data_IF_607084703696
#
_entry.id   IF_607084703696
#
_cell.length_a   1.000
_cell.length_b   1.000
_cell.length_c   1.000
_cell.angle_alpha   90.00
_cell.angle_beta   90.00
_cell.angle_gamma   90.00
#
_symmetry.space_group_name_H-M   'P 1'
#
loop_
_entity.id
_entity.type
_entity.pdbx_description
1 polymer ?
#
# COMPACT_ATOMS: atom_id res chain seq x y z
N UNK A 1 36.30 -33.39 22.82
CA UNK A 1 36.05 -34.19 22.40
C UNK A 1 34.75 -33.11 21.15
N UNK A 2 35.54 -32.40 20.34
CA UNK A 2 34.24 -31.68 19.31
C UNK A 2 34.08 -32.64 18.35
N UNK A 3 32.76 -32.72 18.32
CA UNK A 3 32.27 -33.99 17.38
C UNK A 3 32.83 -33.25 15.70
N UNK A 4 33.29 -34.50 15.13
CA UNK A 4 33.40 -34.82 13.90
C UNK A 4 31.46 -34.91 12.92
N UNK A 5 31.76 -33.59 13.11
CA UNK A 5 30.32 -33.49 11.37
C UNK A 5 30.67 -34.34 10.45
N UNK A 6 29.75 -35.64 9.95
CA UNK A 6 30.27 -36.42 9.32
C UNK A 6 30.27 -36.52 8.04
N UNK A 7 31.13 -36.13 7.55
CA UNK A 7 31.62 -35.82 6.36
C UNK A 7 30.84 -36.48 5.15
N UNK A 8 30.34 -37.35 5.43
CA UNK A 8 29.30 -38.34 3.98
C UNK A 8 28.12 -37.41 4.70
N UNK A 9 27.36 -37.07 5.35
CA UNK A 9 26.37 -36.32 5.30
C UNK A 9 26.11 -34.95 5.01
N UNK A 10 27.55 -34.07 5.11
CA UNK A 10 28.16 -33.12 4.26
C UNK A 10 28.10 -33.10 2.79
N UNK A 11 28.27 -34.31 2.25
CA UNK A 11 28.67 -34.31 0.52
C UNK A 11 27.26 -34.53 0.18
N UNK A 12 26.76 -35.71 1.18
CA UNK A 12 25.13 -35.65 0.36
C UNK A 12 23.97 -34.57 0.65
N UNK A 13 24.39 -33.68 1.84
CA UNK A 13 23.23 -32.02 1.71
C UNK A 13 23.77 -31.12 0.42
N UNK A 14 25.49 -31.32 0.52
CA UNK A 14 25.77 -30.81 -1.00
C UNK A 14 25.18 -30.93 -2.22
N UNK A 15 25.06 -32.43 -2.66
CA UNK A 15 24.52 -32.96 -3.81
C UNK A 15 23.16 -33.15 -4.05
N UNK A 16 22.26 -32.62 -2.87
CA UNK A 16 21.10 -32.58 -3.11
C UNK A 16 20.45 -31.16 -3.38
N UNK A 17 21.65 -30.23 -2.83
CA UNK A 17 21.65 -29.06 -2.88
C UNK A 17 21.83 -28.56 -4.73
N UNK A 18 22.99 -29.32 -4.83
CA UNK A 18 23.62 -28.91 -6.34
C UNK A 18 22.49 -29.22 -7.53
N UNK A 19 21.90 -30.60 -6.98
CA UNK A 19 20.97 -31.32 -7.78
C UNK A 19 19.32 -30.29 -7.66
N UNK A 20 19.09 -29.57 -7.14
CA UNK A 20 17.81 -28.80 -6.69
C UNK A 20 18.12 -27.49 -7.44
N UNK A 21 19.24 -27.12 -7.54
CA UNK A 21 20.03 -25.83 -8.45
C UNK A 21 19.96 -26.04 -9.88
N UNK A 22 20.18 -27.35 -9.79
CA UNK A 22 20.51 -27.31 -11.33
C UNK A 22 19.14 -27.96 -11.95
N UNK A 23 18.34 -28.33 -11.40
CA UNK A 23 17.02 -28.74 -11.74
C UNK A 23 15.81 -27.43 -11.80
N UNK A 24 16.29 -26.11 -10.77
CA UNK A 24 15.41 -24.72 -11.15
C UNK A 24 16.42 -24.12 -12.15
N UNK A 25 17.41 -24.20 -12.01
CA UNK A 25 18.35 -23.22 -13.52
C UNK A 25 17.63 -23.97 -14.84
N UNK A 26 17.27 -25.42 -15.07
CA UNK A 26 16.74 -26.04 -16.32
C UNK A 26 15.32 -25.87 -15.92
N UNK A 27 14.59 -25.36 -15.30
CA UNK A 27 13.28 -25.19 -15.14
C UNK A 27 13.26 -23.41 -15.76
N UNK A 28 14.01 -22.49 -15.32
CA UNK A 28 13.85 -21.62 -15.17
C UNK A 28 14.93 -20.90 -17.06
N UNK A 29 15.69 -21.81 -17.42
CA UNK A 29 15.77 -21.73 -18.80
C UNK A 29 15.37 -22.33 -19.63
N UNK A 30 14.14 -23.12 -19.26
CA UNK A 30 12.75 -24.07 -20.11
C UNK A 30 11.82 -23.04 -20.01
N UNK A 31 11.45 -22.19 -18.79
CA UNK A 31 10.83 -21.11 -18.80
C UNK A 31 11.11 -19.65 -19.53
N UNK A 32 12.15 -19.46 -19.87
CA UNK A 32 13.08 -18.37 -20.56
C UNK A 32 12.96 -18.61 -22.20
N UNK A 33 12.87 -19.95 -22.04
CA UNK A 33 12.96 -20.08 -23.72
C UNK A 33 11.60 -20.69 -24.13
N UNK A 34 10.62 -20.67 -23.46
CA UNK A 34 9.18 -20.64 -23.55
C UNK A 34 7.93 -19.38 -23.64
N UNK A 35 8.83 -18.67 -22.59
CA UNK A 35 7.43 -17.41 -22.50
C UNK A 35 8.38 -16.08 -22.20
N UNK A 36 7.59 -15.35 -22.65
CA UNK A 36 8.36 -14.16 -23.17
C UNK A 36 8.05 -13.26 -21.34
N UNK A 37 9.43 -12.80 -21.07
CA UNK A 37 9.20 -12.09 -19.92
C UNK A 37 8.82 -10.62 -20.19
N UNK A 38 7.59 -10.08 -19.22
CA UNK A 38 7.42 -8.98 -19.21
C UNK A 38 7.27 -8.10 -17.89
N UNK A 39 8.57 -7.32 -17.83
CA UNK A 39 8.88 -6.66 -16.59
C UNK A 39 8.38 -5.20 -17.05
N UNK A 40 7.55 -5.28 -15.31
CA UNK A 40 6.55 -3.92 -15.33
C UNK A 40 6.95 -3.13 -14.06
N UNK A 41 7.38 -2.29 -13.62
CA UNK A 41 7.41 -1.89 -12.54
C UNK A 41 6.51 -0.61 -11.63
N UNK A 42 5.72 -0.47 -10.63
CA UNK A 42 5.27 0.16 -10.53
C UNK A 42 5.58 1.44 -9.54
N UNK A 43 5.86 2.71 -10.17
CA UNK A 43 6.39 3.78 -9.21
C UNK A 43 5.51 4.58 -8.96
N UNK A 44 5.91 5.45 -8.06
CA UNK A 44 5.13 6.79 -7.34
C UNK A 44 5.77 6.59 -6.02
N UNK A 45 4.83 7.84 -5.53
CA UNK A 45 5.04 8.31 -4.15
C UNK A 45 4.33 7.40 -3.58
N UNK A 46 5.20 7.36 -1.65
CA UNK A 46 4.19 6.72 -0.65
C UNK A 46 2.69 6.87 -0.93
N UNK A 47 1.92 5.84 -0.40
CA UNK A 47 0.62 6.06 -0.57
C UNK A 47 -0.20 6.08 -1.83
N UNK A 48 0.62 6.13 -2.92
CA UNK A 48 0.14 6.49 -4.22
C UNK A 48 -0.90 5.59 -5.20
N UNK A 49 -0.94 4.35 -4.24
CA UNK A 49 -2.01 3.12 -4.40
C UNK A 49 -1.19 1.97 -5.47
N UNK A 50 0.44 1.61 -4.99
CA UNK A 50 1.26 0.64 -6.02
C UNK A 50 0.63 -0.61 -5.51
N UNK A 51 0.74 -1.00 -4.28
CA UNK A 51 0.40 -2.18 -3.55
C UNK A 51 -1.07 -2.32 -3.88
N UNK A 52 -2.13 -1.36 -3.76
CA UNK A 52 -3.40 -1.78 -4.25
C UNK A 52 -3.65 -2.42 -5.68
N UNK A 53 -3.02 -1.65 -6.18
CA UNK A 53 -2.64 -1.98 -8.04
C UNK A 53 -2.39 -3.46 -7.92
N UNK A 54 -0.65 -3.95 -7.51
CA UNK A 54 -0.33 -5.39 -7.13
C UNK A 54 -1.76 -6.12 -6.55
N UNK A 55 -2.64 -5.53 -5.53
CA UNK A 55 -3.92 -6.88 -5.37
C UNK A 55 -4.72 -6.72 -6.29
N UNK A 56 -4.73 -5.64 -7.07
CA UNK A 56 -5.65 -5.97 -8.10
C UNK A 56 -5.36 -6.71 -9.51
N UNK A 57 -4.09 -6.98 -9.70
CA UNK A 57 -3.40 -7.67 -10.61
C UNK A 57 -3.33 -9.21 -10.31
N UNK A 58 -3.37 -9.34 -8.53
CA UNK A 58 -3.33 -10.68 -8.48
C UNK A 58 -4.61 -10.74 -8.03
N UNK A 59 -5.91 -10.56 -7.97
CA UNK A 59 -7.41 -10.39 -7.61
C UNK A 59 -7.36 -10.93 -9.53
N UNK A 60 -7.11 -10.23 -10.17
CA UNK A 60 -7.44 -10.37 -11.96
C UNK A 60 -6.59 -11.92 -12.54
N UNK A 61 -5.57 -12.15 -12.10
CA UNK A 61 -4.96 -12.88 -13.01
C UNK A 61 -4.56 -14.29 -11.72
N UNK A 62 -4.64 -13.82 -10.61
CA UNK A 62 -4.76 -15.30 -9.33
C UNK A 62 -5.79 -15.14 -8.57
N UNK A 63 -6.88 -15.54 -8.58
CA UNK A 63 -8.06 -14.98 -7.91
C UNK A 63 -7.49 -16.43 -6.71
N UNK A 64 -7.99 -17.56 -7.38
CA UNK A 64 -7.84 -18.73 -6.79
C UNK A 64 -6.37 -18.97 -5.43
N UNK A 65 -5.54 -18.28 -5.91
CA UNK A 65 -4.25 -17.94 -5.00
C UNK A 65 -4.40 -16.96 -3.66
N UNK A 66 -5.58 -16.02 -4.10
CA UNK A 66 -5.74 -14.55 -3.41
C UNK A 66 -6.91 -15.63 -2.72
N UNK A 67 -7.81 -16.55 -2.89
CA UNK A 67 -8.91 -17.09 -2.35
C UNK A 67 -8.20 -17.67 -0.96
N UNK A 68 -7.49 -18.62 -1.25
CA UNK A 68 -6.31 -19.47 0.06
C UNK A 68 -5.81 -18.43 1.22
N UNK A 69 -5.28 -17.59 0.33
CA UNK A 69 -4.69 -16.10 1.09
C UNK A 69 -5.36 -15.36 2.23
N UNK A 70 -7.13 -15.49 1.79
CA UNK A 70 -7.79 -14.75 2.33
C UNK A 70 -7.36 -14.43 4.56
N UNK A 71 -7.58 -15.64 4.64
CA UNK A 71 -7.50 -16.34 6.32
C UNK A 71 -5.89 -15.56 6.48
N UNK A 72 -4.84 -14.96 5.83
CA UNK A 72 -3.85 -14.55 6.35
C UNK A 72 -3.77 -13.17 6.24
N UNK A 73 -4.82 -12.26 5.95
CA UNK A 73 -5.19 -11.25 6.19
C UNK A 73 -5.55 -11.00 6.77
N UNK A 74 -6.14 -11.44 7.82
CA UNK A 74 -7.45 -11.29 9.33
C UNK A 74 -6.27 -10.54 10.47
N UNK A 75 -5.08 -11.54 10.76
CA UNK A 75 -4.02 -10.06 11.82
C UNK A 75 -4.08 -8.67 11.60
N UNK A 76 -3.65 -8.68 9.94
CA UNK A 76 -3.26 -7.48 9.47
C UNK A 76 -4.70 -6.53 9.66
N UNK A 77 -5.72 -6.31 9.29
CA UNK A 77 -7.05 -6.34 9.35
C UNK A 77 -6.99 -5.54 11.07
N UNK A 78 -6.71 -6.75 11.57
CA UNK A 78 -7.17 -6.29 12.99
C UNK A 78 -5.92 -5.34 13.56
N UNK A 79 -4.67 -5.71 12.99
CA UNK A 79 -3.67 -4.63 13.31
C UNK A 79 -3.97 -2.96 12.76
N UNK A 80 -4.40 -2.85 11.40
CA UNK A 80 -5.05 -1.88 10.78
C UNK A 80 -6.30 -1.10 11.58
N UNK A 81 -7.09 -1.86 12.10
CA UNK A 81 -8.30 -1.37 13.02
C UNK A 81 -7.55 -0.69 14.73
N UNK A 82 -6.91 -1.49 15.22
CA UNK A 82 -6.09 -1.39 16.72
C UNK A 82 -5.00 0.10 16.42
N UNK A 83 -4.67 0.38 15.01
CA UNK A 83 -3.72 1.27 15.04
C UNK A 83 -4.29 2.46 14.94
N UNK A 84 -5.96 2.25 13.81
CA UNK A 84 -6.59 3.56 13.77
C UNK A 84 -7.33 3.88 15.05
N UNK A 85 -7.53 3.37 16.00
CA UNK A 85 -7.73 3.36 17.49
C UNK A 85 -7.03 4.02 18.13
N UNK A 86 -5.78 3.57 18.09
CA UNK A 86 -4.61 4.00 18.78
C UNK A 86 -4.32 5.90 18.67
N UNK A 87 -4.29 5.98 17.25
CA UNK A 87 -4.04 7.02 16.86
C UNK A 87 -4.91 8.66 16.97
N UNK A 88 -6.52 7.81 17.00
CA UNK A 88 -7.69 8.89 17.17
C UNK A 88 -7.38 9.45 18.72
N UNK A 89 -7.16 8.21 19.65
CA UNK A 89 -7.12 8.20 21.23
C UNK A 89 -5.70 9.32 21.41
N UNK A 90 -4.50 9.46 20.71
CA UNK A 90 -3.20 10.11 21.07
C UNK A 90 -3.51 11.47 20.05
N UNK A 91 -4.17 11.56 19.15
CA UNK A 91 -5.01 13.15 18.34
C UNK A 91 -5.68 14.01 19.93
N UNK A 92 -6.61 13.10 20.42
CA UNK A 92 -7.20 13.38 21.13
C UNK A 92 -7.02 13.80 22.68
N UNK A 93 -5.90 13.27 23.41
CA UNK A 93 -5.14 13.61 24.17
C UNK A 93 -4.29 14.90 23.87
N UNK A 94 -3.78 15.23 22.44
CA UNK A 94 -2.86 16.20 22.32
C UNK A 94 -3.22 17.07 22.45
N UNK A 95 -4.64 16.92 21.84
CA UNK A 95 -5.73 18.85 21.67
C UNK A 95 -6.62 18.36 23.22
N UNK A 96 -6.73 17.32 24.06
CA UNK A 96 -7.59 17.95 25.49
C UNK A 96 -5.92 17.95 26.65
N UNK A 97 -4.69 17.93 25.93
CA UNK A 97 -4.09 18.22 26.87
C UNK A 97 -3.77 19.99 27.15
N UNK A 98 -4.24 20.54 25.88
CA UNK A 98 -4.11 22.07 25.51
C UNK A 98 -2.83 22.75 24.55
N UNK A 99 -1.90 21.87 23.75
CA UNK A 99 -0.95 21.92 23.49
C UNK A 99 -1.00 22.16 22.04
N UNK A 100 -2.15 21.86 21.28
CA UNK A 100 -3.01 22.32 20.25
C UNK A 100 -3.00 23.49 20.10
N UNK A 101 -3.39 24.36 21.06
CA UNK A 101 -3.28 25.80 21.02
C UNK A 101 -2.39 26.92 21.55
N UNK A 102 -1.04 26.08 21.65
CA UNK A 102 0.41 26.72 21.85
C UNK A 102 0.54 26.73 20.03
N UNK A 103 0.80 25.64 19.90
CA UNK A 103 1.65 25.17 18.44
C UNK A 103 0.75 26.17 16.92
N UNK A 104 -0.50 26.02 17.33
CA UNK A 104 -1.16 27.01 15.96
C UNK A 104 -2.21 28.35 16.86
N UNK A 105 -1.21 29.63 17.20
CA UNK A 105 -2.40 30.36 18.06
C UNK A 105 -3.73 31.10 16.43
N UNK A 106 -3.56 30.67 15.59
CA UNK A 106 -4.18 31.17 15.09
C UNK A 106 -5.95 30.08 15.26
N UNK A 107 -5.73 29.45 15.83
CA UNK A 107 -6.81 28.08 16.46
C UNK A 107 -7.23 29.09 17.06
N UNK A 108 -8.28 29.99 16.78
CA UNK A 108 -9.37 30.22 18.09
C UNK A 108 -9.97 29.72 19.39
N UNK A 109 -10.01 30.37 19.93
CA UNK A 109 -10.29 29.79 21.69
C UNK A 109 -11.47 28.94 21.63
N UNK A 110 -12.87 29.11 20.32
CA UNK A 110 -13.83 29.13 19.82
C UNK A 110 -13.89 27.68 18.96
N UNK A 111 -12.57 26.90 18.93
CA UNK A 111 -12.50 25.63 17.79
C UNK A 111 -12.29 24.63 18.55
N UNK A 112 -11.51 25.09 20.18
CA UNK A 112 -11.04 24.19 20.95
C UNK A 112 -11.82 22.84 21.16
N UNK A 113 -11.81 21.71 20.97
CA UNK A 113 -13.34 20.76 21.83
C UNK A 113 -13.07 20.55 22.76
N UNK A 114 -12.53 20.99 23.84
CA UNK A 114 -12.99 21.17 25.10
C UNK A 114 -14.60 22.23 25.42
N UNK A 115 -14.24 23.83 24.24
CA UNK A 115 -15.01 24.23 24.09
C UNK A 115 -16.14 23.74 23.51
N UNK A 116 -16.23 23.24 23.03
CA UNK A 116 -17.22 22.47 21.66
C UNK A 116 -17.84 21.31 22.75
N UNK A 117 -17.41 20.67 23.73
CA UNK A 117 -17.84 19.70 24.72
C UNK A 117 -16.87 19.35 25.85
N UNK A 118 -17.41 20.17 26.52
CA UNK A 118 -17.00 20.24 28.10
C UNK A 118 -16.63 18.74 28.91
N UNK A 119 -17.64 17.82 28.95
CA UNK A 119 -17.68 16.49 28.55
C UNK A 119 -16.84 15.28 28.22
N UNK A 120 -16.46 15.90 26.94
CA UNK A 120 -16.21 14.78 26.02
C UNK A 120 -14.92 14.46 26.03
N UNK A 121 -14.01 15.16 27.36
CA UNK A 121 -12.52 14.50 28.01
C UNK A 121 -12.74 13.29 28.71
N UNK A 122 -13.76 13.35 29.69
CA UNK A 122 -14.65 12.13 30.43
C UNK A 122 -14.99 11.42 29.94
N UNK A 123 -15.58 11.40 28.66
CA UNK A 123 -16.41 9.95 28.02
C UNK A 123 -15.55 9.65 26.98
N UNK A 124 -14.36 10.18 26.62
CA UNK A 124 -12.66 9.69 25.82
C UNK A 124 -12.45 9.03 27.15
N UNK A 125 -12.14 9.56 28.12
CA UNK A 125 -11.42 9.06 28.97
C UNK A 125 -11.46 7.44 29.74
N UNK A 126 -13.37 7.48 29.46
CA UNK A 126 -14.30 6.15 30.16
C UNK A 126 -13.69 5.23 28.73
N UNK A 127 -13.50 5.92 27.85
CA UNK A 127 -13.70 4.76 26.35
C UNK A 127 -12.46 4.11 26.14
N UNK A 128 -11.15 5.15 26.80
CA UNK A 128 -10.01 5.12 26.57
C UNK A 128 -9.47 3.66 27.45
N UNK A 129 -10.23 3.77 28.68
CA UNK A 129 -10.16 2.64 29.97
C UNK A 129 -10.49 1.16 29.33
N UNK A 130 -11.75 1.14 28.37
CA UNK A 130 -11.85 0.18 27.91
C UNK A 130 -11.17 -0.38 26.87
N UNK A 131 -10.80 0.47 25.69
CA UNK A 131 -9.97 0.36 24.93
C UNK A 131 -8.60 -0.15 25.07
N UNK A 132 -7.98 0.09 26.31
CA UNK A 132 -6.84 0.18 26.90
C UNK A 132 -6.19 -1.62 26.53
N UNK A 133 -6.81 -2.50 26.84
CA UNK A 133 -6.29 -3.60 26.52
C UNK A 133 -5.81 -4.15 25.16
N UNK A 134 -6.84 -3.35 24.11
CA UNK A 134 -6.68 -3.90 22.75
C UNK A 134 -5.92 -3.23 22.11
N UNK A 135 -5.45 -1.90 22.71
CA UNK A 135 -4.74 -1.23 22.36
C UNK A 135 -3.02 -1.32 22.59
N UNK A 136 -2.85 -1.90 23.78
CA UNK A 136 -1.86 -3.14 24.22
C UNK A 136 -1.31 -3.85 23.67
N UNK A 137 -2.08 -4.85 22.40
CA UNK A 137 -1.54 -5.73 21.99
C UNK A 137 -1.17 -5.51 20.47
N UNK A 138 -1.20 -4.24 20.39
CA UNK A 138 -0.49 -3.31 18.98
C UNK A 138 0.84 -3.87 18.66
N UNK A 139 1.34 -3.61 19.48
CA UNK A 139 3.00 -3.51 19.38
C UNK A 139 3.42 -5.21 19.37
N UNK A 140 2.89 -6.11 20.56
CA UNK A 140 3.37 -7.79 20.10
C UNK A 140 3.00 -8.10 18.91
N UNK A 141 0.96 -7.67 18.51
CA UNK A 141 1.02 -7.70 16.89
C UNK A 141 2.04 -7.50 15.97
N UNK A 142 2.14 -6.27 15.84
CA UNK A 142 2.92 -5.87 14.89
C UNK A 142 4.25 -6.65 14.80
N UNK A 143 5.13 -6.94 15.56
CA UNK A 143 6.30 -7.67 15.90
C UNK A 143 6.27 -8.76 15.33
N UNK A 144 4.70 -9.57 15.76
CA UNK A 144 4.25 -11.47 15.07
C UNK A 144 4.77 -10.77 13.49
N UNK A 145 3.19 -10.08 13.07
CA UNK A 145 3.33 -9.63 11.84
C UNK A 145 5.23 -9.14 11.09
N UNK A 146 5.73 -8.43 11.54
CA UNK A 146 6.55 -7.81 11.06
C UNK A 146 8.13 -8.63 11.31
N UNK A 147 7.73 -10.06 12.18
CA UNK A 147 8.49 -10.97 12.26
C UNK A 147 10.05 -10.60 12.82
N UNK A 148 9.88 -9.38 13.91
CA UNK A 148 11.11 -8.47 14.25
C UNK A 148 11.63 -7.82 14.26
N UNK A 149 10.84 -7.43 12.59
CA UNK A 149 11.94 -6.26 11.67
C UNK A 149 11.65 -4.51 12.41
N UNK A 150 12.30 -4.01 13.29
CA UNK A 150 11.87 -2.64 13.25
C UNK A 150 12.73 -1.66 12.79
N UNK A 151 11.94 -0.90 12.07
CA UNK A 151 12.52 0.14 11.29
C UNK A 151 12.63 1.30 12.22
N UNK A 152 13.87 2.11 12.24
CA UNK A 152 14.16 3.27 13.42
C UNK A 152 13.76 4.33 12.61
N UNK A 153 13.38 5.42 13.47
CA UNK A 153 12.28 6.02 13.10
C UNK A 153 11.10 6.70 12.32
N UNK A 154 10.00 5.82 12.86
CA UNK A 154 9.07 6.00 12.44
C UNK A 154 7.65 5.70 13.00
N UNK A 155 6.41 6.28 13.31
CA UNK A 155 5.23 5.86 14.05
C UNK A 155 5.29 4.00 13.40
N UNK A 156 4.77 3.74 14.47
CA UNK A 156 4.44 2.10 14.79
C UNK A 156 3.54 1.59 13.45
N UNK A 157 4.26 1.24 12.64
CA UNK A 157 3.77 -0.09 10.99
C UNK A 157 4.36 -1.31 10.76
N UNK A 158 3.68 -1.89 10.63
CA UNK A 158 4.06 -2.85 10.15
C UNK A 158 4.95 -2.88 8.73
N UNK A 159 5.93 -3.72 8.38
CA UNK A 159 6.70 -3.53 7.77
C UNK A 159 7.13 -5.07 7.00
N UNK A 160 6.75 -5.76 5.23
CA UNK A 160 6.79 -6.54 4.86
C UNK A 160 7.15 -7.01 3.98
N UNK A 161 8.14 -8.09 3.58
CA UNK A 161 9.33 -8.55 3.18
C UNK A 161 7.90 -9.54 1.76
N UNK A 162 8.67 -10.10 0.50
CA UNK A 162 8.24 -10.94 0.07
C UNK A 162 8.28 -12.17 0.68
N UNK A 163 7.00 -12.74 0.46
CA UNK A 163 6.45 -14.69 0.77
C UNK A 163 6.24 -14.10 2.38
N UNK A 164 5.73 -12.91 3.08
CA UNK A 164 5.24 -12.89 4.19
C UNK A 164 4.05 -13.85 5.09
N UNK A 165 3.11 -14.13 3.84
CA UNK A 165 1.59 -14.94 3.83
C UNK A 165 1.92 -16.19 3.90
N UNK A 166 3.17 -16.56 3.40
CA UNK A 166 3.30 -18.11 3.66
C UNK A 166 3.93 -17.71 5.50
N UNK A 167 4.42 -17.44 6.39
CA UNK A 167 4.67 -17.33 7.74
C UNK A 167 3.57 -17.48 8.34
N UNK A 168 2.85 -16.72 7.94
CA UNK A 168 1.45 -15.85 8.65
C UNK A 168 0.48 -17.72 9.00
N UNK A 169 0.76 -18.85 7.54
CA UNK A 169 -0.62 -19.71 7.22
C UNK A 169 0.24 -21.03 7.99
N UNK A 170 -0.38 -21.62 8.95
CA UNK A 170 0.21 -22.58 9.21
C UNK A 170 0.38 -24.40 8.34
N UNK A 171 0.01 -24.34 6.93
CA UNK A 171 -0.14 -25.28 6.41
C UNK A 171 -0.06 -24.59 4.69
N UNK A 172 1.23 -25.47 4.79
CA UNK A 172 1.62 -25.40 3.47
C UNK A 172 3.02 -25.70 3.24
N UNK A 173 3.57 -26.54 2.47
CA UNK A 173 5.12 -26.94 2.07
C UNK A 173 5.29 -26.98 0.65
N UNK A 174 6.33 -25.94 0.53
CA UNK A 174 7.60 -25.40 -0.63
C UNK A 174 8.89 -26.01 -0.25
N UNK A 175 9.29 -25.98 -1.31
CA UNK A 175 10.58 -26.96 -1.11
C UNK A 175 11.68 -25.98 -0.09
N UNK A 176 12.30 -26.88 0.55
CA UNK A 176 12.88 -27.10 1.86
C UNK A 176 14.07 -26.11 1.49
N UNK A 177 14.20 -24.69 1.78
CA UNK A 177 15.45 -24.03 2.92
C UNK A 177 15.51 -23.23 4.33
N UNK A 178 14.40 -23.45 4.53
CA UNK A 178 14.12 -22.22 5.86
C UNK A 178 13.05 -23.49 6.92
N UNK A 179 14.03 -24.91 7.05
CA UNK A 179 13.39 -25.18 8.47
C UNK A 179 13.46 -25.20 9.79
N UNK A 180 13.75 -23.50 9.47
CA UNK A 180 13.93 -23.19 11.17
C UNK A 180 12.99 -22.29 11.43
N UNK A 181 11.85 -22.38 10.51
CA UNK A 181 10.66 -21.46 11.56
C UNK A 181 9.26 -21.81 11.62
N UNK A 182 9.53 -23.08 11.63
CA UNK A 182 7.90 -24.14 12.19
C UNK A 182 7.77 -23.58 13.57
N UNK A 183 8.96 -22.81 14.20
CA UNK A 183 7.92 -22.47 15.65
C UNK A 183 7.56 -21.05 15.60
N UNK A 184 8.30 -19.88 14.52
CA UNK A 184 7.03 -19.05 14.17
C UNK A 184 5.98 -19.06 13.98
N UNK A 185 5.35 -19.95 13.23
CA UNK A 185 3.87 -20.29 12.56
C UNK A 185 3.07 -20.16 13.37
N UNK A 186 3.46 -21.03 14.62
CA UNK A 186 2.75 -21.22 16.08
C UNK A 186 2.36 -19.82 16.94
N UNK A 187 3.46 -19.19 17.03
CA UNK A 187 3.31 -17.79 17.57
C UNK A 187 2.34 -16.81 16.93
N UNK A 188 2.62 -16.65 15.54
CA UNK A 188 1.74 -16.16 14.38
C UNK A 188 0.14 -15.92 14.05
N UNK A 189 -0.59 -17.22 14.99
CA UNK A 189 -1.92 -17.14 15.27
C UNK A 189 -2.31 -16.71 16.65
N UNK A 190 -1.16 -16.87 17.46
CA UNK A 190 -1.55 -16.54 18.96
C UNK A 190 -2.19 -14.72 19.22
N UNK A 191 -1.12 -14.17 18.86
CA UNK A 191 -1.75 -12.69 18.96
C UNK A 191 -2.60 -12.51 17.93
N UNK A 192 -2.90 -12.46 16.69
CA UNK A 192 -3.81 -12.28 16.09
C UNK A 192 -5.28 -13.29 16.47
N UNK A 193 -4.95 -13.91 17.35
CA UNK A 193 -6.35 -14.86 17.91
C UNK A 193 -6.77 -13.85 19.14
N UNK A 194 -6.16 -13.37 19.83
CA UNK A 194 -6.20 -12.40 21.28
C UNK A 194 -6.60 -10.99 20.29
N UNK A 195 -6.02 -10.60 19.73
CA UNK A 195 -6.65 -9.35 18.77
C UNK A 195 -8.25 -9.56 18.55
N UNK A 196 -8.10 -11.00 17.88
CA UNK A 196 -9.79 -10.98 17.16
C UNK A 196 -10.69 -10.82 18.75
N UNK A 197 -10.33 -11.75 19.98
CA UNK A 197 -11.19 -11.66 20.74
C UNK A 197 -11.16 -10.41 21.40
N UNK A 198 -10.40 -9.63 21.64
CA UNK A 198 -10.38 -8.60 22.27
C UNK A 198 -11.00 -7.76 21.52
N UNK A 199 -11.04 -7.33 19.95
CA UNK A 199 -11.76 -6.90 19.31
C UNK A 199 -13.48 -7.09 19.45
N UNK A 200 -13.73 -8.72 19.64
CA UNK A 200 -15.42 -9.18 19.87
C UNK A 200 -15.32 -8.12 20.76
N UNK A 201 -14.76 -8.01 21.94
CA UNK A 201 -14.94 -7.74 23.95
C UNK A 201 -15.30 -6.34 23.35
N UNK A 202 -14.98 -5.89 22.51
CA UNK A 202 -14.61 -4.00 22.65
C UNK A 202 -15.28 -3.54 21.59
N UNK A 203 -15.58 -4.06 20.45
CA UNK A 203 -16.34 -3.63 19.36
C UNK A 203 -17.34 -2.26 19.42
N UNK A 204 -18.13 -1.99 20.33
CA UNK A 204 -19.62 -1.39 20.80
C UNK A 204 -18.52 0.00 21.30
N UNK A 205 -16.92 -0.28 22.03
CA UNK A 205 -16.24 1.01 22.45
C UNK A 205 -15.74 1.48 21.41
N UNK A 206 -15.25 0.91 20.25
CA UNK A 206 -14.21 1.30 19.33
C UNK A 206 -15.64 2.00 18.11
N UNK A 207 -16.66 1.40 18.38
CA UNK A 207 -17.73 1.70 17.35
C UNK A 207 -17.99 3.72 17.49
N UNK A 208 -18.35 3.65 19.09
CA UNK A 208 -18.81 4.64 19.76
C UNK A 208 -17.69 5.71 19.74
N UNK A 209 -16.38 4.63 19.75
CA UNK A 209 -15.20 6.06 19.95
C UNK A 209 -15.51 6.75 18.00
N UNK A 210 -15.60 6.10 17.40
CA UNK A 210 -15.43 6.40 16.15
C UNK A 210 -16.88 7.56 15.93
N UNK A 211 -17.73 7.06 15.93
CA UNK A 211 -19.07 8.17 16.15
C UNK A 211 -19.40 9.44 17.14
N UNK A 212 -18.21 8.89 18.06
CA UNK A 212 -18.00 10.33 18.82
C UNK A 212 -18.16 11.29 18.38
N UNK A 213 -18.44 12.46 18.87
CA UNK A 213 -18.74 13.90 18.42
C UNK A 213 -17.19 14.69 18.34
N UNK A 214 -16.71 14.43 19.62
CA UNK A 214 -14.98 14.85 19.56
C UNK A 214 -14.47 14.41 18.50
N UNK A 215 -14.10 13.05 18.01
CA UNK A 215 -13.28 12.29 16.85
C UNK A 215 -14.30 13.10 15.80
N UNK A 216 -15.68 13.05 15.17
CA UNK A 216 -16.30 14.00 14.06
C UNK A 216 -15.21 15.11 13.87
N UNK A 217 -15.07 15.83 15.64
CA UNK A 217 -14.66 17.83 15.14
C UNK A 217 -13.24 17.37 15.15
N UNK A 218 -12.61 16.84 15.26
CA UNK A 218 -10.93 16.02 15.30
C UNK A 218 -10.46 16.04 13.79
N UNK A 219 -11.66 14.92 12.65
CA UNK A 219 -11.68 15.17 11.73
C UNK A 219 -11.57 16.68 10.67
N UNK A 220 -12.80 16.87 11.32
CA UNK A 220 -13.17 18.21 10.78
C UNK A 220 -12.35 19.23 10.40
N UNK A 221 -11.86 19.56 12.13
CA UNK A 221 -11.38 20.72 12.62
C UNK A 221 -9.56 20.58 12.56
N UNK A 222 -8.76 19.45 12.45
CA UNK A 222 -7.67 19.42 13.16
C UNK A 222 -6.82 18.46 11.87
N UNK A 223 -7.58 18.04 10.49
CA UNK A 223 -6.85 17.27 9.59
C UNK A 223 -6.53 16.17 10.32
N UNK A 224 -7.28 15.13 11.01
CA UNK A 224 -6.54 14.03 11.85
C UNK A 224 -5.75 13.19 10.69
N UNK A 225 -4.74 12.97 10.21
CA UNK A 225 -4.18 11.98 8.99
C UNK A 225 -4.55 10.74 9.64
N UNK A 226 -5.69 10.30 9.51
CA UNK A 226 -6.14 8.57 9.50
C UNK A 226 -5.46 8.41 8.24
N UNK A 227 -4.98 7.03 8.27
CA UNK A 227 -4.71 6.18 7.06
C UNK A 227 -6.29 6.26 6.51
N UNK A 228 -6.14 6.51 5.02
CA UNK A 228 -7.40 6.39 4.10
C UNK A 228 -8.54 5.18 4.47
N UNK A 229 -7.68 4.17 5.08
CA UNK A 229 -8.76 2.95 4.92
C UNK A 229 -9.18 2.63 6.82
N UNK A 230 -9.05 3.33 7.23
CA UNK A 230 -9.32 3.52 8.70
C UNK A 230 -10.53 3.77 8.90
N UNK A 231 -11.34 4.81 8.33
CA UNK A 231 -13.18 5.07 8.09
C UNK A 231 -13.58 3.68 7.65
N UNK A 232 -13.02 2.71 6.44
CA UNK A 232 -13.49 1.56 5.92
C UNK A 232 -13.72 0.64 7.56
N UNK A 233 -12.50 0.46 7.82
CA UNK A 233 -12.45 -0.83 8.59
C UNK A 233 -13.28 -0.35 10.58
N UNK A 234 -13.55 0.89 10.54
CA UNK A 234 -14.10 1.10 11.81
C UNK A 234 -15.37 1.66 11.60
N UNK A 235 -15.86 1.32 10.84
CA UNK A 235 -17.38 1.71 10.56
C UNK A 235 -17.63 -0.24 10.46
N UNK A 236 -17.06 -1.01 9.85
CA UNK A 236 -17.34 -2.55 9.38
C UNK A 236 -16.79 -3.25 11.19
N UNK A 237 -16.55 -2.57 11.86
CA UNK A 237 -15.60 -3.31 13.30
C UNK A 237 -16.48 -4.55 13.94
N UNK A 238 -17.83 -4.12 13.72
CA UNK A 238 -18.62 -5.26 14.34
C UNK A 238 -18.83 -6.72 13.30
N UNK A 239 -18.92 -6.74 11.96
CA UNK A 239 -18.45 -7.68 11.21
C UNK A 239 -17.24 -7.93 11.12
N UNK A 240 -15.95 -7.66 11.62
CA UNK A 240 -14.77 -7.66 11.75
C UNK A 240 -14.09 -8.29 13.15
N UNK A 241 -15.03 -8.17 14.02
CA UNK A 241 -15.30 -8.79 15.05
C UNK A 241 -15.99 -10.13 15.54
N UNK A 242 -16.58 -10.24 14.13
CA UNK A 242 -16.96 -12.13 14.31
C UNK A 242 -15.80 -12.70 14.51
N UNK A 243 -16.17 -14.17 15.42
CA UNK A 243 -15.20 -15.19 15.70
C UNK A 243 -14.84 -15.81 14.39
N UNK A 244 -16.03 -16.05 13.32
CA UNK A 244 -15.53 -16.78 12.46
C UNK A 244 -15.12 -16.25 11.13
N UNK A 245 -14.64 -14.21 11.18
CA UNK A 245 -14.40 -13.41 10.41
C UNK A 245 -13.61 -13.94 10.11
N UNK A 246 -13.85 -13.83 8.43
CA UNK A 246 -12.73 -14.24 7.27
C UNK A 246 -12.71 -12.86 6.13
N UNK A 247 -11.68 -12.32 6.14
CA UNK A 247 -11.34 -11.36 5.17
C UNK A 247 -12.29 -11.15 3.87
N UNK A 248 -13.09 -10.36 3.38
CA UNK A 248 -12.78 -10.46 1.90
C UNK A 248 -12.47 -9.55 0.81
N UNK A 249 -12.87 -9.30 -0.58
CA UNK A 249 -12.03 -8.94 -1.44
C UNK A 249 -11.65 -7.33 -0.80
N UNK A 250 -12.81 -6.64 -0.45
CA UNK A 250 -12.40 -5.26 0.13
C UNK A 250 -12.13 -4.89 1.42
N UNK A 251 -12.15 -5.93 1.99
CA UNK A 251 -10.63 -6.19 3.55
C UNK A 251 -9.65 -5.65 2.70
N UNK A 252 -9.13 -6.99 2.10
CA UNK A 252 -7.53 -6.98 1.49
C UNK A 252 -7.17 -5.91 0.36
N UNK A 253 -8.14 -4.98 0.01
CA UNK A 253 -8.15 -3.98 -0.79
C UNK A 253 -7.70 -2.91 -0.20
N UNK A 254 -8.43 -2.83 1.16
CA UNK A 254 -8.42 -1.48 1.91
C UNK A 254 -7.27 -1.74 2.82
N UNK A 255 -6.83 -3.15 3.01
CA UNK A 255 -5.97 -3.50 4.47
C UNK A 255 -4.08 -2.73 3.91
N UNK A 256 -3.61 -1.74 4.81
CA UNK A 256 -2.36 -1.20 4.58
C UNK A 256 -1.46 -1.88 5.12
N UNK A 257 -0.10 -1.92 4.69
CA UNK A 257 0.96 -2.83 4.87
C UNK A 257 2.22 -1.56 4.40
N UNK A 258 3.25 -1.30 4.86
CA UNK A 258 4.44 -0.56 4.38
C UNK A 258 5.48 -1.41 3.54
N UNK A 259 5.45 -1.39 2.49
CA UNK A 259 6.53 -2.43 1.95
C UNK A 259 7.78 -1.97 1.93
N UNK A 260 8.33 -3.18 2.37
CA UNK A 260 10.01 -2.34 2.38
C UNK A 260 10.67 -2.85 1.16
N UNK A 261 11.26 -2.14 0.33
CA UNK A 261 12.29 -2.55 -0.17
C UNK A 261 11.79 -2.87 -2.01
N UNK A 262 11.89 -3.64 -2.30
CA UNK A 262 11.38 -4.46 -3.46
C UNK A 262 11.06 -5.74 -3.69
N UNK A 263 9.79 -5.85 -4.04
CA UNK A 263 9.07 -6.99 -4.29
C UNK A 263 8.42 -7.44 -5.45
N UNK A 264 8.80 -8.59 -5.75
CA UNK A 264 8.54 -9.14 -6.85
C UNK A 264 7.39 -10.21 -6.98
N UNK A 265 6.71 -9.69 -7.97
CA UNK A 265 5.49 -10.64 -7.76
C UNK A 265 5.46 -11.33 -9.78
N UNK A 266 5.17 -12.74 -9.75
CA UNK A 266 4.91 -13.26 -11.30
C UNK A 266 3.63 -13.84 -11.50
N UNK A 267 2.98 -13.14 -12.62
CA UNK A 267 1.73 -14.03 -13.74
C UNK A 267 1.57 -14.31 -14.95
N UNK A 268 1.46 -15.31 -14.84
CA UNK A 268 1.44 -16.08 -16.27
C UNK A 268 -0.09 -15.53 -16.79
N UNK A 269 -0.14 -15.08 -18.26
CA UNK A 269 -1.07 -13.83 -18.95
C UNK A 269 -0.96 -15.12 -20.43
N UNK A 270 -1.82 -14.86 -20.58
CA UNK A 270 -1.93 -15.45 -21.75
C UNK A 270 -3.25 -14.24 -22.73
N UNK A 271 -2.07 -14.02 -23.93
CA UNK A 271 -2.48 -12.58 -24.51
C UNK A 271 -2.40 -12.96 -25.84
N UNK A 272 -2.92 -12.22 -26.46
CA UNK A 272 -2.18 -12.33 -28.88
C UNK A 272 -2.02 -13.93 -28.55
N UNK A 273 -2.75 -15.08 -28.38
CA UNK A 273 -2.15 -16.67 -28.78
C UNK A 273 -0.92 -16.63 -27.87
N UNK A 274 0.23 -16.03 -27.08
CA UNK A 274 1.09 -16.07 -26.45
C UNK A 274 0.83 -16.47 -25.22
N UNK A 275 2.13 -16.97 -24.81
CA UNK A 275 2.14 -17.07 -22.91
C UNK A 275 3.17 -16.02 -22.66
N UNK A 276 2.62 -15.43 -21.90
CA UNK A 276 3.43 -14.17 -21.33
C UNK A 276 3.69 -14.37 -19.64
N UNK A 277 4.89 -14.15 -19.16
CA UNK A 277 5.11 -14.23 -17.80
C UNK A 277 5.34 -12.62 -17.07
N UNK A 278 4.61 -11.86 -16.62
CA UNK A 278 4.96 -10.85 -16.39
C UNK A 278 5.27 -10.95 -14.69
N UNK A 279 6.49 -9.87 -14.46
CA UNK A 279 7.20 -9.58 -13.20
C UNK A 279 7.01 -8.30 -13.19
N UNK A 280 5.78 -8.22 -12.29
CA UNK A 280 5.32 -7.36 -11.70
C UNK A 280 6.55 -6.40 -10.02
N UNK A 281 7.57 -5.28 -10.19
CA UNK A 281 8.15 -4.84 -9.06
C UNK A 281 7.12 -4.13 -8.89
N UNK A 282 6.84 -4.49 -6.97
CA UNK A 282 6.30 -3.36 -6.16
C UNK A 282 7.73 -2.40 -5.49
N UNK A 283 7.69 -1.22 -5.12
CA UNK A 283 8.60 -0.87 -5.13
C UNK A 283 8.16 0.15 -4.02
N UNK A 284 8.94 0.47 -2.71
CA UNK A 284 8.59 1.36 -1.68
C UNK A 284 8.46 3.01 -2.17
N UNK A 285 7.56 3.59 -1.84
CA UNK A 285 7.41 5.02 -2.41
C UNK A 285 7.94 6.12 -1.71
N UNK A 286 8.45 6.00 -0.64
CA UNK A 286 8.95 6.92 0.25
C UNK A 286 10.22 7.62 -0.22
N UNK A 287 10.58 9.03 0.07
CA UNK A 287 11.87 9.15 -0.76
C UNK A 287 13.14 8.77 -0.31
N UNK A 288 13.44 8.38 0.85
CA UNK A 288 14.71 7.76 1.72
C UNK A 288 14.68 6.13 0.33
N UNK A 289 13.65 5.57 0.14
CA UNK A 289 13.63 4.20 -0.54
C UNK A 289 13.74 4.25 -2.29
N UNK A 290 13.62 5.64 -2.91
CA UNK A 290 13.68 5.76 -4.54
C UNK A 290 15.08 5.09 -5.41
N UNK A 291 16.23 5.01 -4.28
CA UNK A 291 17.65 4.65 -4.66
C UNK A 291 17.83 3.86 -4.70
N UNK A 292 16.61 2.85 -4.29
CA UNK A 292 16.59 0.93 -4.77
C UNK A 292 16.03 0.91 -5.84
N UNK A 293 15.39 1.78 -6.69
CA UNK A 293 15.08 1.64 -7.59
C UNK A 293 15.59 0.99 -9.05
N UNK A 294 16.40 2.11 -8.97
CA UNK A 294 17.36 2.04 -9.61
C UNK A 294 18.31 0.64 -10.63
N UNK A 295 18.27 -0.51 -10.04
CA UNK A 295 19.24 -1.58 -10.08
C UNK A 295 17.83 -2.60 -11.21
N UNK A 296 16.42 -1.95 -11.17
CA UNK A 296 15.76 -2.58 -12.18
C UNK A 296 15.11 -1.68 -13.19
N UNK A 297 15.58 -0.81 -13.56
CA UNK A 297 15.49 0.23 -14.78
C UNK A 297 15.98 -0.22 -15.72
N UNK A 298 16.99 -1.10 -15.55
CA UNK A 298 17.98 -1.11 -17.39
C UNK A 298 17.03 -2.24 -18.35
N UNK A 299 16.31 -3.36 -17.48
CA UNK A 299 15.55 -4.34 -18.61
C UNK A 299 14.17 -3.80 -18.04
N UNK A 300 13.23 -3.07 -17.84
CA UNK A 300 12.13 -2.52 -17.41
C UNK A 300 10.94 -2.55 -19.03
N UNK A 301 10.25 -3.34 -19.40
CA UNK A 301 9.58 -2.99 -20.10
C UNK A 301 8.20 -2.18 -20.05
N UNK A 302 7.74 -2.07 -19.40
CA UNK A 302 7.14 -1.17 -18.92
C UNK A 302 7.53 -0.39 -17.49
N UNK A 303 6.86 0.44 -17.17
CA UNK A 303 6.86 1.72 -15.89
C UNK A 303 5.62 1.83 -15.46
N UNK A 304 4.55 1.42 -14.68
CA UNK A 304 3.54 2.25 -14.29
C UNK A 304 3.42 3.01 -13.33
N UNK A 305 3.23 4.35 -13.75
CA UNK A 305 3.22 5.42 -12.44
C UNK A 305 2.04 5.76 -12.04
N UNK A 306 1.97 5.89 -10.74
CA UNK A 306 0.83 5.87 -10.03
C UNK A 306 1.19 7.52 -9.19
N UNK A 307 -0.03 8.81 -9.62
CA UNK A 307 0.18 9.73 -8.91
C UNK A 307 -1.30 9.89 -7.86
N UNK A 308 -1.38 9.83 -7.03
CA UNK A 308 -2.60 10.21 -6.07
C UNK A 308 -2.97 11.67 -6.50
N UNK A 309 -4.08 12.14 -7.28
CA UNK A 309 -4.40 13.55 -7.72
C UNK A 309 -5.11 14.33 -6.40
N UNK A 310 -5.87 13.35 -5.72
CA UNK A 310 -6.68 13.41 -4.30
C UNK A 310 -5.58 14.22 -3.25
N UNK A 311 -4.76 13.87 -3.39
CA UNK A 311 -3.74 14.71 -2.33
C UNK A 311 -2.66 15.93 -2.66
N UNK A 312 -3.56 16.99 -3.62
CA UNK A 312 -3.58 18.31 -3.60
C UNK A 312 -3.40 19.02 -2.39
N UNK A 313 -4.03 18.84 -1.44
CA UNK A 313 -4.35 19.56 0.12
C UNK A 313 -3.32 18.78 1.23
N UNK A 314 -2.18 18.21 0.89
CA UNK A 314 -1.72 17.13 1.58
C UNK A 314 -0.30 17.78 1.58
N UNK A 315 0.90 17.44 2.07
CA UNK A 315 2.03 17.70 2.64
C UNK A 315 2.71 16.16 3.07
N UNK A 316 3.79 16.01 2.51
CA UNK A 316 4.90 14.91 2.77
C UNK A 316 5.10 14.72 4.12
N UNK A 317 4.71 13.16 4.94
CA UNK A 317 5.33 13.45 5.86
C UNK A 317 6.33 13.53 6.56
N UNK A 318 7.87 13.13 5.55
CA UNK A 318 9.54 13.37 5.69
C UNK A 318 9.50 14.76 5.34
N UNK A 319 8.71 15.22 4.61
CA UNK A 319 8.85 17.02 4.42
C UNK A 319 7.70 17.88 3.81
N UNK A 320 7.39 18.24 5.69
CA UNK A 320 6.35 18.74 5.67
C UNK A 320 6.15 20.41 4.62
N UNK A 321 6.96 20.93 4.09
CA UNK A 321 7.20 21.91 3.78
C UNK A 321 6.60 21.43 1.62
N UNK A 322 6.69 20.11 1.80
CA UNK A 322 6.70 19.87 -0.26
C UNK A 322 5.34 19.41 -0.10
N UNK A 323 4.41 19.82 -0.92
CA UNK A 323 3.27 19.47 -1.30
C UNK A 323 3.50 18.16 -2.08
N UNK A 324 2.29 16.85 -2.09
CA UNK A 324 2.19 15.57 -2.52
C UNK A 324 2.24 15.58 -3.87
N UNK A 325 1.26 16.32 -4.34
CA UNK A 325 1.34 16.35 -5.62
C UNK A 325 2.63 17.12 -6.36
N UNK A 326 3.29 18.72 -5.93
CA UNK A 326 4.84 18.47 -6.20
C UNK A 326 5.79 17.57 -6.40
N UNK A 327 5.99 16.37 -5.00
CA UNK A 327 6.55 16.00 -5.19
C UNK A 327 6.59 14.33 -6.21
N UNK A 328 5.27 14.17 -6.53
CA UNK A 328 4.94 13.12 -7.51
C UNK A 328 5.26 13.98 -9.37
N UNK A 329 5.21 15.37 -9.44
CA UNK A 329 5.69 15.79 -10.44
C UNK A 329 7.28 15.92 -10.77
N UNK A 330 7.65 16.22 -9.54
CA UNK A 330 9.58 16.17 -9.34
C UNK A 330 9.27 14.99 -9.58
N UNK A 331 9.31 13.56 -9.32
CA UNK A 331 9.41 12.10 -9.43
C UNK A 331 9.06 11.79 -10.76
N UNK A 332 7.69 12.17 -11.11
CA UNK A 332 7.51 11.65 -12.45
C UNK A 332 8.68 12.20 -14.02
N UNK A 333 8.73 14.12 -13.24
CA UNK A 333 9.92 14.42 -14.63
C UNK A 333 11.25 13.72 -14.53
N UNK A 334 11.98 13.30 -13.07
CA UNK A 334 13.05 12.34 -12.95
C UNK A 334 12.90 10.95 -14.01
N UNK A 335 11.43 10.35 -14.01
CA UNK A 335 11.62 9.13 -14.26
C UNK A 335 11.51 9.40 -15.71
N UNK A 336 10.55 10.63 -16.45
CA UNK A 336 10.91 11.07 -17.95
C UNK A 336 12.44 11.47 -18.41
N UNK A 337 13.02 11.78 -17.68
CA UNK A 337 14.33 12.03 -18.27
C UNK A 337 15.37 11.21 -17.81
N UNK A 338 15.08 10.02 -17.49
CA UNK A 338 16.19 8.77 -16.94
C UNK A 338 16.19 8.47 -18.42
N UNK A 339 17.49 7.97 -18.70
CA UNK A 339 18.08 7.44 -19.80
C UNK A 339 17.89 6.17 -19.96
N UNK A 340 17.74 5.31 -19.08
CA UNK A 340 17.46 3.85 -18.37
C UNK A 340 16.20 3.50 -19.19
N UNK A 341 15.21 4.39 -19.16
CA UNK A 341 13.96 4.25 -18.89
C UNK A 341 13.28 4.50 -20.96
N UNK A 342 13.99 4.78 -21.60
CA UNK A 342 13.89 5.46 -22.79
C UNK A 342 12.98 4.31 -23.95
N UNK A 343 12.92 3.25 -23.43
CA UNK A 343 12.28 1.99 -24.45
C UNK A 343 11.40 1.43 -23.42
N UNK A 344 11.19 1.88 -22.50
CA UNK A 344 10.29 1.05 -21.59
C UNK A 344 8.99 2.16 -22.01
N UNK A 345 7.63 1.24 -22.24
CA UNK A 345 6.74 2.21 -22.06
C UNK A 345 6.10 2.83 -20.71
N UNK A 346 5.42 4.17 -21.13
CA UNK A 346 5.17 4.91 -19.69
C UNK A 346 3.44 4.76 -19.79
N UNK A 347 3.03 4.34 -18.62
CA UNK A 347 1.43 4.55 -18.28
C UNK A 347 1.39 5.43 -17.00
N UNK A 348 0.48 6.36 -17.24
CA UNK A 348 0.50 7.41 -16.15
C UNK A 348 -1.47 7.05 -15.46
N UNK A 349 -1.14 6.40 -14.06
CA UNK A 349 -2.24 6.49 -13.43
C UNK A 349 -2.77 7.53 -12.35
N UNK A 350 -3.36 8.57 -12.94
CA UNK A 350 -3.96 9.72 -12.01
C UNK A 350 -4.54 8.86 -10.88
N UNK A 351 -4.47 8.56 -9.54
CA UNK A 351 -5.00 7.72 -9.01
C UNK A 351 -5.89 8.81 -7.55
N UNK A 352 -7.24 7.74 -7.03
CA UNK A 352 -7.91 8.02 -6.17
C UNK A 352 -8.52 9.25 -6.75
N UNK A 353 -9.07 9.21 -7.51
CA UNK A 353 -10.56 10.09 -8.04
C UNK A 353 -11.65 10.22 -7.68
N UNK A 354 -12.00 8.82 -6.85
CA UNK A 354 -13.17 8.53 -5.17
C UNK A 354 -12.52 9.75 -4.46
N UNK A 355 -11.76 9.66 -4.07
CA UNK A 355 -11.20 10.43 -2.88
C UNK A 355 -11.39 12.21 -3.11
N UNK A 356 -10.74 12.21 -4.45
CA UNK A 356 -10.91 13.36 -5.40
C UNK A 356 -12.53 13.63 -5.22
N UNK A 357 -13.35 13.05 -5.82
CA UNK A 357 -14.59 13.43 -5.99
C UNK A 357 -15.16 14.15 -4.29
N UNK A 358 -15.06 13.21 -3.04
CA UNK A 358 -15.57 13.39 -2.16
C UNK A 358 -14.81 14.87 -1.70
N UNK A 359 -13.68 15.13 -1.76
CA UNK A 359 -12.62 16.36 -0.94
C UNK A 359 -13.58 17.76 -1.77
N UNK A 360 -13.47 17.66 -2.87
CA UNK A 360 -14.45 18.81 -4.18
C UNK A 360 -15.84 19.15 -3.37
N UNK A 361 -16.59 17.69 -3.00
CA UNK A 361 -18.00 17.93 -3.05
C UNK A 361 -18.15 17.98 -0.95
N UNK A 362 -17.18 18.07 -0.41
CA UNK A 362 -17.09 18.52 0.72
C UNK A 362 -16.40 19.93 0.95
N UNK A 363 -16.62 20.85 -0.63
CA UNK A 363 -15.94 22.22 -0.38
C UNK A 363 -14.72 22.89 -0.42
N UNK A 364 -13.65 21.54 -0.21
CA UNK A 364 -12.52 21.93 -0.68
C UNK A 364 -11.77 22.31 -1.51
N UNK A 365 -11.00 23.62 -1.67
CA UNK A 365 -10.68 24.31 -2.78
C UNK A 365 -9.19 24.34 -3.08
N UNK A 366 -9.41 23.53 -4.40
CA UNK A 366 -7.90 23.69 -5.49
C UNK A 366 -6.92 24.68 -5.11
N UNK A 367 -7.84 25.81 -5.34
CA UNK A 367 -6.80 26.43 -5.88
C UNK A 367 -6.40 27.63 -4.59
N UNK A 368 -6.67 26.88 -3.34
CA UNK A 368 -6.21 27.32 -2.05
C UNK A 368 -4.65 26.46 -1.69
N UNK A 369 -4.57 25.35 -2.26
CA UNK A 369 -3.29 24.77 -2.49
C UNK A 369 -2.52 25.13 -3.26
N UNK A 370 -2.99 24.87 -4.44
CA UNK A 370 -2.20 24.73 -6.16
C UNK A 370 -2.75 25.99 -6.57
N UNK A 371 -1.80 27.16 -6.39
CA UNK A 371 -1.58 28.70 -6.72
C UNK A 371 -1.60 28.33 -8.44
N UNK A 372 -1.31 27.46 -8.92
CA UNK A 372 -1.36 27.90 -10.27
C UNK A 372 -2.70 27.46 -11.54
N UNK A 373 -3.41 26.85 -10.59
CA UNK A 373 -4.48 26.46 -10.35
C UNK A 373 -5.45 27.71 -10.80
N UNK A 374 -5.11 28.63 -10.38
CA UNK A 374 -5.67 30.04 -10.48
C UNK A 374 -7.32 30.13 -10.02
N UNK A 375 -8.37 30.83 -11.23
CA UNK A 375 -9.88 30.68 -11.12
C UNK A 375 -10.32 29.80 -12.04
N UNK A 376 -9.84 29.06 -11.95
CA UNK A 376 -10.41 27.25 -12.81
C UNK A 376 -11.80 26.61 -12.07
N UNK A 377 -12.92 26.49 -12.66
CA UNK A 377 -13.88 25.72 -11.68
C UNK A 377 -13.58 24.56 -10.71
N UNK A 378 -14.30 24.35 -9.85
CA UNK A 378 -13.56 23.33 -8.61
C UNK A 378 -14.52 22.34 -8.91
N UNK A 379 -14.93 22.03 -10.03
CA UNK A 379 -15.47 20.44 -10.29
C UNK A 379 -14.14 19.76 -10.52
N UNK A 380 -14.78 18.33 -10.59
CA UNK A 380 -13.96 17.13 -10.46
C UNK A 380 -13.51 17.11 -12.07
N UNK A 381 -14.07 17.09 -13.24
CA UNK A 381 -13.82 17.56 -14.52
C UNK A 381 -13.07 18.25 -14.75
N UNK A 382 -12.79 19.57 -14.43
CA UNK A 382 -11.48 20.53 -15.02
C UNK A 382 -9.98 20.49 -14.06
N UNK A 383 -10.82 19.96 -12.49
CA UNK A 383 -9.33 19.67 -11.58
C UNK A 383 -8.68 18.55 -12.26
N UNK A 384 -9.14 16.93 -12.48
CA UNK A 384 -8.51 16.27 -13.14
C UNK A 384 -8.33 16.40 -14.35
N UNK A 385 -8.28 16.74 -14.92
CA UNK A 385 -8.12 17.82 -16.42
C UNK A 385 -6.78 18.10 -16.30
N UNK A 386 -7.11 19.04 -15.30
CA UNK A 386 -6.08 20.54 -15.30
C UNK A 386 -4.74 19.79 -14.74
N UNK A 387 -4.57 18.04 -13.62
CA UNK A 387 -3.70 17.45 -13.15
C UNK A 387 -3.08 16.66 -14.53
N UNK A 388 -4.05 15.93 -14.86
CA UNK A 388 -3.95 15.32 -16.27
C UNK A 388 -2.93 16.40 -17.43
N UNK A 389 -3.33 17.75 -17.75
CA UNK A 389 -2.46 18.39 -18.05
C UNK A 389 -0.91 18.72 -18.23
N UNK A 390 -0.48 18.71 -16.62
CA UNK A 390 0.42 19.21 -16.09
C UNK A 390 1.09 18.18 -16.29
N UNK A 391 1.01 16.69 -15.74
CA UNK A 391 1.49 15.50 -15.91
C UNK A 391 2.01 15.24 -17.26
N UNK A 392 1.42 15.41 -18.31
CA UNK A 392 1.27 15.44 -20.11
C UNK A 392 2.07 16.24 -20.07
N UNK A 393 1.93 17.61 -20.34
CA UNK A 393 3.05 18.90 -20.37
C UNK A 393 4.69 18.37 -19.82
N UNK A 394 4.51 17.53 -18.93
CA UNK A 394 6.06 17.48 -18.54
C UNK A 394 6.40 15.98 -18.94
N UNK A 395 5.46 14.64 -19.13
CA UNK A 395 5.87 14.30 -20.58
C UNK A 395 6.57 14.88 -21.77
N UNK A 396 5.60 15.62 -22.44
CA UNK A 396 5.94 16.42 -23.79
C UNK A 396 7.27 17.44 -23.60
N UNK A 397 7.66 17.55 -22.62
CA UNK A 397 8.87 18.63 -22.53
C UNK A 397 10.17 18.03 -22.00
N UNK A 398 10.20 16.93 -21.55
CA UNK A 398 11.24 15.90 -20.63
C UNK A 398 10.87 14.96 -21.45
N UNK A 399 10.24 13.96 -21.82
CA UNK A 399 9.95 12.57 -22.20
C UNK A 399 11.25 12.08 -23.12
N UNK A 400 11.07 11.04 -23.88
CA UNK A 400 11.85 10.87 -24.93
C UNK A 400 10.66 10.53 -25.81
N UNK A 401 10.93 11.85 -27.23
CA UNK A 401 10.36 11.60 -28.49
C UNK A 401 9.89 10.18 -29.11
N UNK A 402 9.74 8.84 -29.03
CA UNK A 402 9.21 7.90 -29.04
C UNK A 402 8.36 7.17 -28.30
N UNK A 403 8.33 7.71 -26.89
CA UNK A 403 8.13 6.91 -25.70
C UNK A 403 6.34 7.49 -25.94
N UNK A 404 5.30 6.47 -25.54
CA UNK A 404 4.05 6.89 -25.94
C UNK A 404 3.94 7.01 -24.32
N UNK A 405 2.73 7.78 -23.54
CA UNK A 405 2.29 8.16 -22.68
C UNK A 405 0.68 7.31 -22.71
N UNK A 406 -0.11 6.27 -21.71
CA UNK A 406 -1.29 6.15 -21.73
C UNK A 406 -1.60 6.54 -20.06
N UNK A 407 -2.80 7.68 -20.29
CA UNK A 407 -3.09 8.26 -18.87
C UNK A 407 -4.70 7.43 -18.77
N UNK A 408 -4.57 6.79 -17.52
CA UNK A 408 -5.78 7.12 -16.79
C UNK A 408 -6.66 7.27 -15.54
N UNK A 409 -7.64 7.68 -15.64
CA UNK A 409 -8.06 7.90 -14.03
C UNK A 409 -8.62 6.53 -13.39
N UNK A 410 -8.06 6.47 -12.34
CA UNK A 410 -8.12 5.47 -11.67
C UNK A 410 -8.86 5.32 -10.01
N UNK A 411 -9.38 4.87 -9.81
CA UNK A 411 -9.80 4.61 -8.46
C UNK A 411 -9.50 2.69 -7.97
N UNK A 412 -8.76 2.78 -7.26
CA UNK A 412 -8.09 1.21 -6.89
C UNK A 412 -9.18 0.23 -6.27
N UNK A 413 -10.15 1.09 -5.86
CA UNK A 413 -11.00 0.66 -4.98
C UNK A 413 -12.41 0.19 -5.82
N UNK A 414 -12.52 0.31 -6.80
CA UNK A 414 -13.57 -0.10 -7.69
C UNK A 414 -12.66 -1.19 -9.30
N UNK A 415 -13.44 -2.29 -8.42
CA UNK A 415 -12.22 -3.45 -9.02
C UNK A 415 -13.03 -3.52 -10.99
N UNK A 416 -14.05 -3.63 -11.10
CA UNK A 416 -14.86 -3.01 -12.47
C UNK A 416 -13.81 -2.10 -13.23
N UNK A 417 -13.57 -1.62 -12.83
CA UNK A 417 -13.11 -0.17 -13.62
C UNK A 417 -11.51 -0.53 -14.01
N UNK A 418 -10.77 -1.27 -12.16
CA UNK A 418 -9.45 -1.26 -12.45
C UNK A 418 -9.45 -2.57 -13.44
N UNK A 419 -10.06 -3.44 -13.17
CA UNK A 419 -10.05 -4.80 -14.13
C UNK A 419 -9.96 -4.06 -15.87
N UNK A 420 -10.55 -3.14 -16.17
CA UNK A 420 -11.00 -3.07 -17.50
C UNK A 420 -9.45 -2.14 -17.78
N UNK A 421 -9.02 -1.77 -17.13
CA UNK A 421 -7.57 -0.96 -17.01
C UNK A 421 -6.53 -1.27 -17.33
N UNK A 422 -6.22 -2.65 -16.79
CA UNK A 422 -5.32 -3.36 -16.32
C UNK A 422 -5.46 -4.42 -17.88
N UNK A 423 -6.78 -4.80 -18.44
CA UNK A 423 -6.75 -5.11 -19.90
C UNK A 423 -6.36 -3.96 -20.84
N UNK A 424 -6.34 -2.75 -20.67
CA UNK A 424 -6.04 -2.13 -21.75
C UNK A 424 -4.67 -1.61 -21.38
N UNK A 425 -3.98 -1.63 -20.47
CA UNK A 425 -2.26 -1.61 -20.24
C UNK A 425 -2.07 -2.51 -20.60
N UNK A 426 -2.38 -3.99 -20.31
CA UNK A 426 -1.74 -4.94 -20.37
C UNK A 426 -1.80 -4.95 -22.61
N UNK A 427 -2.94 -4.56 -23.28
CA UNK A 427 -2.77 -4.54 -24.58
C UNK A 427 -1.62 -3.76 -24.95
N UNK A 428 -1.53 -2.49 -24.63
CA UNK A 428 -0.83 -1.02 -24.88
C UNK A 428 0.70 -1.73 -24.45
N UNK A 429 1.24 -2.20 -23.31
CA UNK A 429 2.37 -2.98 -22.91
C UNK A 429 3.31 -3.97 -23.92
N UNK A 430 2.04 -4.77 -24.33
CA UNK A 430 2.24 -5.78 -25.15
C UNK A 430 2.29 -5.29 -26.65
N UNK A 431 1.70 -4.63 -27.25
CA UNK A 431 1.86 -3.91 -29.18
C UNK A 431 3.20 -3.48 -28.84
N UNK A 432 3.11 -2.57 -27.82
CA UNK A 432 4.47 -1.85 -27.60
C UNK A 432 6.05 -2.83 -27.85
N UNK A 433 6.01 -3.88 -27.26
CA UNK A 433 7.18 -4.84 -26.79
C UNK A 433 6.95 -5.73 -27.98
N UNK A 434 5.93 -5.84 -28.97
CA UNK A 434 6.22 -6.79 -30.03
C UNK A 434 6.59 -6.30 -31.28
N UNK A 435 6.42 -4.26 -31.25
CA UNK A 435 7.14 -3.81 -31.86
C UNK A 435 8.40 -3.31 -31.99
N UNK A 436 8.61 -3.34 -30.46
CA UNK A 436 10.27 -3.28 -30.69
C UNK A 436 11.22 -4.24 -30.82
N UNK A 437 10.05 -5.70 -30.38
CA UNK A 437 11.00 -6.77 -30.70
C UNK A 437 11.11 -7.31 -31.91
N UNK A 438 10.43 -6.53 -32.99
CA UNK A 438 10.44 -6.75 -34.46
C UNK A 438 9.80 -8.11 -35.20
N UNK A 439 8.68 -8.28 -34.02
CA UNK A 439 8.17 -9.53 -34.48
C UNK A 439 6.34 -8.85 -34.77
N UNK A 440 6.55 -8.21 -35.32
CA UNK A 440 4.75 -7.49 -35.82
C UNK A 440 4.72 -7.50 -37.49
#
# INVERSE_FOLDING_TARGET
>A
MPGLVDDSEARKVSRQIDDALNAEKEAIKKRQTTRKDVKVMLLGQAESGKSTLQKQFQLFYASKSLDSEKPSWRPIVFFNVIKAVRMILEELDFEFSGQAAVDDPALTTKESLIVLGPHWPDEIARLRTKLLQLISIEDSLAAELSNGITVAGGRSGVFVRSGWQALVTPTRSYPISDARNSLSSTRAGVMATMAGRLLSDTQDQVLDLWHHPAVKALLRLRKLRLEESASFFLEEVRRLAEPDYVPNVDDVLHVRLQTLGVTEHSFDIDFGGGRYNWLLYDVGGARGQRHAWVPYFDDATAIIFLAPISAFDQYLEEDPRTNRIDDSLQLFTAICTNKLLKHSSLVLMLNKTDLLKKKLAAGTQVRKYITSYGDRPNRFEDVAEYFRAHFSQVHKRKGQTKQQLYTHFTSMLDIRATQKIIVDVNEAIIKSYLGQSGLA
#
